data_IF_510696404126
#
_entry.id   IF_510696404126
#
_cell.length_a   1.000
_cell.length_b   1.000
_cell.length_c   1.000
_cell.angle_alpha   90.00
_cell.angle_beta   90.00
_cell.angle_gamma   90.00
#
_symmetry.space_group_name_H-M   'P 1'
#
loop_
_entity.id
_entity.type
_entity.pdbx_description
1 polymer ?
#
# COMPACT_ATOMS: atom_id res chain seq x y z
N UNK A 1 -4.59 -3.42 15.82
CA UNK A 1 -6.20 -4.06 15.64
C UNK A 1 -6.87 -2.99 16.49
N UNK A 2 -8.38 -2.71 15.58
CA UNK A 2 -9.43 -1.30 15.90
C UNK A 2 -10.14 -2.22 16.44
N UNK A 3 -11.08 -1.83 18.15
CA UNK A 3 -11.87 -1.92 19.00
C UNK A 3 -13.25 -1.08 19.00
N UNK A 4 -13.15 0.01 18.62
CA UNK A 4 -13.51 1.34 18.61
C UNK A 4 -15.60 1.34 18.58
N UNK A 5 -15.51 0.20 18.45
CA UNK A 5 -16.84 -0.66 18.52
C UNK A 5 -17.77 -1.16 19.59
N UNK A 6 -15.78 -1.46 20.56
CA UNK A 6 -17.06 -2.11 21.70
C UNK A 6 -16.94 -1.52 23.10
N UNK A 7 -18.39 -1.27 23.78
CA UNK A 7 -18.74 -0.24 24.37
C UNK A 7 -17.98 -0.67 25.35
N UNK A 8 -17.79 -1.82 25.85
CA UNK A 8 -17.45 -2.44 27.10
C UNK A 8 -16.25 -2.39 27.57
N UNK A 9 -15.47 -1.26 26.92
CA UNK A 9 -14.03 0.10 27.20
C UNK A 9 -13.91 0.65 26.96
N UNK A 10 -13.23 1.44 27.38
CA UNK A 10 -12.79 3.13 26.93
C UNK A 10 -12.03 2.69 26.07
N UNK A 11 -11.25 1.91 25.38
CA UNK A 11 -9.83 1.65 24.49
C UNK A 11 -10.44 1.89 22.87
N UNK A 12 -9.79 2.03 22.14
CA UNK A 12 -10.42 2.15 21.03
C UNK A 12 -9.37 1.28 19.76
N UNK A 13 -8.63 0.88 21.02
CA UNK A 13 -7.17 0.58 19.67
C UNK A 13 -5.96 -0.59 20.48
N UNK A 14 -6.07 -1.61 19.82
CA UNK A 14 -4.62 -2.58 20.35
C UNK A 14 -3.60 -2.53 19.80
N UNK A 15 -2.67 -2.44 19.97
CA UNK A 15 -1.30 -2.53 19.36
C UNK A 15 -0.88 -3.78 19.94
N UNK A 16 -0.21 -5.15 18.81
CA UNK A 16 0.19 -5.89 19.49
C UNK A 16 1.88 -6.07 18.81
N UNK A 17 3.07 -5.88 19.72
CA UNK A 17 3.99 -5.74 19.44
C UNK A 17 5.07 -7.44 19.13
N UNK A 18 5.70 -7.69 18.69
CA UNK A 18 6.70 -8.83 18.22
C UNK A 18 7.38 -9.36 19.97
N UNK A 19 7.85 -8.40 20.42
CA UNK A 19 8.92 -8.73 21.40
C UNK A 19 8.32 -8.07 22.89
N UNK A 20 6.54 -7.48 22.47
CA UNK A 20 6.29 -7.09 24.04
C UNK A 20 4.96 -7.37 24.09
N UNK A 21 4.38 -7.25 25.05
CA UNK A 21 2.90 -7.04 25.78
C UNK A 21 2.42 -6.30 24.89
N UNK A 22 0.82 -6.63 24.37
CA UNK A 22 -0.02 -5.82 23.68
C UNK A 22 -0.26 -4.80 24.16
N UNK A 23 -0.66 -3.38 23.60
CA UNK A 23 -0.71 -2.38 24.12
C UNK A 23 -2.14 -1.53 23.87
N UNK A 24 -2.77 -1.37 24.91
CA UNK A 24 -4.37 -0.39 24.62
C UNK A 24 -4.13 0.74 24.57
N UNK A 25 -5.14 1.71 23.50
CA UNK A 25 -5.12 3.16 23.42
C UNK A 25 -6.54 3.40 23.17
N UNK A 26 -7.00 4.79 23.87
CA UNK A 26 -7.91 4.94 23.67
C UNK A 26 -7.99 6.17 22.07
N UNK A 27 -6.59 6.06 21.79
CA UNK A 27 -6.72 6.34 20.26
C UNK A 27 -7.44 5.28 18.97
N UNK A 28 -7.99 6.05 18.30
CA UNK A 28 -8.48 5.24 17.08
C UNK A 28 -7.14 4.31 16.54
N UNK A 29 -7.49 3.13 15.39
CA UNK A 29 -5.78 2.93 14.53
C UNK A 29 -5.82 4.47 13.59
N UNK A 30 -6.71 5.11 12.83
CA UNK A 30 -6.71 6.28 12.25
C UNK A 30 -5.61 7.10 13.01
N UNK A 31 -6.04 7.23 14.02
CA UNK A 31 -5.15 8.56 14.22
C UNK A 31 -3.53 7.94 14.54
N UNK A 32 -3.55 6.72 15.23
CA UNK A 32 -1.84 6.41 15.52
C UNK A 32 -1.39 6.11 13.96
N UNK A 33 -1.97 5.44 12.57
CA UNK A 33 -1.16 5.39 11.84
C UNK A 33 -1.11 6.79 11.53
N UNK A 34 -1.63 7.75 11.45
CA UNK A 34 -1.40 8.93 10.83
C UNK A 34 -0.34 9.48 11.34
N UNK A 35 -0.36 9.52 12.55
CA UNK A 35 0.87 10.15 13.40
C UNK A 35 2.03 9.53 12.74
N UNK A 36 2.18 8.02 13.14
CA UNK A 36 2.92 7.28 12.20
C UNK A 36 3.88 7.48 10.81
N UNK A 37 2.62 7.96 9.80
CA UNK A 37 2.91 8.14 8.51
C UNK A 37 3.32 9.37 8.38
N UNK A 38 3.06 10.69 9.60
CA UNK A 38 3.34 12.21 9.12
C UNK A 38 4.59 12.26 9.74
N UNK A 39 5.23 11.28 10.51
CA UNK A 39 6.58 11.12 11.60
C UNK A 39 7.44 10.37 10.43
N UNK A 40 7.20 9.86 9.45
CA UNK A 40 7.98 9.39 8.31
C UNK A 40 8.32 10.47 6.97
N UNK A 41 7.61 11.90 7.14
CA UNK A 41 7.65 12.89 6.29
C UNK A 41 6.71 12.56 5.02
N UNK A 42 6.03 11.50 4.84
CA UNK A 42 5.17 10.89 3.82
C UNK A 42 3.55 10.45 4.35
N UNK A 43 2.89 11.18 4.16
CA UNK A 43 1.61 11.18 4.69
C UNK A 43 0.87 9.97 3.79
N UNK A 44 0.29 9.42 4.58
CA UNK A 44 -0.65 8.25 3.81
C UNK A 44 -1.74 8.73 2.48
N UNK A 45 -2.01 10.08 2.26
CA UNK A 45 -2.40 10.29 1.22
C UNK A 45 -1.80 10.32 0.07
N UNK A 46 -0.50 10.59 0.12
CA UNK A 46 0.16 10.52 -0.92
C UNK A 46 0.43 9.03 -1.38
N UNK A 47 0.65 8.06 -0.22
CA UNK A 47 0.29 6.33 -0.86
C UNK A 47 -1.24 6.27 -1.50
N UNK A 48 -1.77 6.73 -1.21
CA UNK A 48 -3.25 6.68 -2.04
C UNK A 48 -3.41 7.21 -3.45
N UNK A 49 -2.47 8.14 -3.13
CA UNK A 49 -2.54 9.24 -4.76
C UNK A 49 -1.58 7.93 -5.87
N UNK A 50 -0.53 7.49 -5.35
CA UNK A 50 0.46 6.74 -5.98
C UNK A 50 -0.14 5.17 -6.04
N UNK A 51 -1.17 4.57 -5.25
CA UNK A 51 -1.70 3.62 -5.66
C UNK A 51 -3.26 3.64 -6.68
N UNK A 52 -3.94 5.23 -6.52
CA UNK A 52 -4.83 5.00 -7.22
C UNK A 52 -4.38 5.39 -8.56
N UNK A 53 -3.33 6.11 -9.10
CA UNK A 53 -2.51 6.34 -10.38
C UNK A 53 -2.47 4.92 -10.87
N UNK A 54 -2.14 3.70 -10.39
CA UNK A 54 -1.64 2.69 -10.62
C UNK A 54 -3.11 1.69 -11.08
N UNK A 55 -4.24 2.32 -10.87
CA UNK A 55 -5.68 1.61 -10.62
C UNK A 55 -6.26 1.30 -9.80
N UNK A 56 -5.62 0.81 -8.49
CA UNK A 56 -6.14 0.54 -6.95
C UNK A 56 -6.85 1.70 -6.18
N UNK A 57 -8.27 1.25 -6.05
CA UNK A 57 -8.97 2.38 -5.42
C UNK A 57 -8.98 2.36 -3.98
N UNK A 58 -8.86 0.52 -3.28
CA UNK A 58 -9.24 -0.20 -1.99
C UNK A 58 -8.14 -0.38 -1.11
N UNK A 59 -8.03 -0.27 -0.13
CA UNK A 59 -7.60 -0.86 0.80
C UNK A 59 -6.15 -1.06 0.32
N UNK A 60 -5.87 0.37 0.06
CA UNK A 60 -4.44 0.59 -0.40
C UNK A 60 -3.23 0.70 1.08
N UNK A 61 -2.04 -0.46 0.76
CA UNK A 61 -1.13 -0.66 2.00
C UNK A 61 -0.22 0.82 1.35
N UNK A 62 0.03 1.12 2.92
CA UNK A 62 1.42 2.04 3.08
C UNK A 62 2.69 1.13 3.11
N UNK A 63 3.57 1.34 1.97
CA UNK A 63 4.72 1.09 1.84
C UNK A 63 5.94 2.37 1.44
N UNK A 64 6.51 2.14 2.49
CA UNK A 64 7.74 3.29 2.76
C UNK A 64 8.94 2.39 2.66
N UNK A 65 9.71 2.41 1.95
CA UNK A 65 10.89 1.62 1.98
C UNK A 65 10.77 0.16 2.53
N UNK A 66 11.62 -0.33 3.15
CA UNK A 66 11.32 -1.85 4.06
C UNK A 66 10.20 -1.70 5.13
N UNK A 67 9.38 -0.65 5.03
CA UNK A 67 7.84 -0.34 6.01
C UNK A 67 6.90 -0.83 5.14
N UNK A 68 5.73 -1.80 5.39
CA UNK A 68 5.07 -1.93 4.82
C UNK A 68 4.07 -2.26 5.75
N UNK A 69 2.36 -1.74 6.27
CA UNK A 69 1.35 -1.77 6.67
C UNK A 69 -0.07 -1.82 6.37
N UNK A 70 -0.36 -3.06 5.75
CA UNK A 70 -1.73 -3.41 4.78
C UNK A 70 -2.45 -3.35 5.99
N UNK A 71 -3.76 -2.24 5.56
CA UNK A 71 -4.96 -2.29 6.30
C UNK A 71 -5.91 -3.86 5.82
N UNK A 72 -6.71 -4.20 6.65
CA UNK A 72 -7.65 -5.28 6.36
C UNK A 72 -8.66 -5.04 6.02
N UNK A 73 -9.53 -3.90 5.72
CA UNK A 73 -10.44 -2.81 4.91
C UNK A 73 -10.10 -1.52 4.14
N UNK A 74 -10.94 -1.09 4.02
CA UNK A 74 -10.71 0.07 2.78
C UNK A 74 -11.14 1.44 4.48
N UNK A 75 -9.66 2.47 4.42
CA UNK A 75 -9.85 3.14 5.41
C UNK A 75 -10.35 4.47 5.18
N UNK A 76 -11.18 4.77 4.56
CA UNK A 76 -12.33 5.87 4.25
C UNK A 76 -12.65 6.71 4.40
N UNK A 77 -13.90 5.54 5.30
CA UNK A 77 -15.10 5.70 6.03
C UNK A 77 -15.05 5.08 7.14
N UNK A 78 -13.94 4.15 7.90
CA UNK A 78 -13.69 3.71 9.05
C UNK A 78 -12.48 3.87 9.49
N UNK A 79 -12.01 3.29 10.51
CA UNK A 79 -11.06 3.08 11.47
C UNK A 79 -10.91 1.62 10.57
N UNK A 80 -9.07 1.02 10.27
CA UNK A 80 -8.93 0.13 9.52
C UNK A 80 -8.30 -1.17 11.09
N UNK A 81 -8.29 -2.15 10.77
CA UNK A 81 -6.71 -3.10 11.36
C UNK A 81 -5.73 -2.73 10.41
N UNK A 82 -4.63 -2.37 10.87
CA UNK A 82 -3.37 -2.84 10.38
C UNK A 82 -2.56 -3.77 10.48
N UNK A 83 -1.62 -4.40 9.51
CA UNK A 83 -0.89 -5.28 9.75
C UNK A 83 0.27 -4.92 9.55
N UNK A 84 1.68 -5.65 9.86
CA UNK A 84 2.75 -5.11 9.22
C UNK A 84 3.23 -6.03 8.15
N UNK A 85 2.89 -6.14 7.02
CA UNK A 85 3.51 -7.37 6.45
C UNK A 85 5.02 -7.65 6.17
N UNK A 86 5.48 -6.58 6.55
CA UNK A 86 7.25 -6.34 6.44
C UNK A 86 7.81 -7.75 7.46
N UNK A 87 7.02 -7.86 8.51
CA UNK A 87 7.09 -8.80 9.56
C UNK A 87 6.77 -10.49 8.83
N UNK A 88 6.15 -10.36 8.05
CA UNK A 88 5.16 -11.63 7.66
C UNK A 88 6.15 -12.48 6.74
N UNK A 89 6.61 -13.47 6.79
CA UNK A 89 7.89 -14.64 6.46
C UNK A 89 6.92 -15.72 5.56
N UNK A 90 5.62 -15.98 6.08
CA UNK A 90 4.68 -16.85 5.44
C UNK A 90 3.47 -16.94 5.72
N UNK A 91 2.21 -17.70 5.88
CA UNK A 91 0.57 -17.39 5.42
C UNK A 91 0.40 -18.72 5.42
N UNK A 92 -0.51 -19.16 5.98
CA UNK A 92 -1.93 -20.61 5.97
C UNK A 92 -2.79 -20.40 6.19
N UNK A 93 -3.93 -20.58 5.21
CA UNK A 93 -5.12 -20.56 5.05
C UNK A 93 -5.90 -21.60 5.08
N UNK A 94 -6.16 -21.70 6.41
CA UNK A 94 -7.22 -23.09 7.15
C UNK A 94 -8.72 -23.02 5.81
N UNK A 95 -9.16 -23.61 5.32
CA UNK A 95 -10.44 -24.02 4.50
C UNK A 95 -11.19 -24.70 5.39
N UNK A 96 -10.82 -24.89 6.26
CA UNK A 96 -12.22 -25.49 7.47
C UNK A 96 -12.65 -24.41 8.17
N UNK A 97 -11.44 -23.60 9.02
CA UNK A 97 -12.32 -21.94 9.47
C UNK A 97 -12.60 -21.36 8.68
N UNK A 98 -11.63 -21.01 7.43
CA UNK A 98 -12.06 -19.90 6.97
C UNK A 98 -11.21 -19.23 7.46
N UNK A 99 -9.75 -19.39 7.46
CA UNK A 99 -9.16 -18.40 8.71
C UNK A 99 -7.85 -18.42 8.42
N UNK A 100 -7.01 -16.99 7.42
CA UNK A 100 -5.62 -16.87 7.48
C UNK A 100 -5.42 -16.86 8.62
N UNK A 101 -3.71 -17.25 8.73
CA UNK A 101 -2.79 -17.27 9.77
C UNK A 101 -1.76 -16.73 9.21
N UNK A 102 -0.97 -15.54 9.61
CA UNK A 102 0.41 -14.82 9.43
C UNK A 102 1.15 -15.29 10.28
N UNK A 103 2.84 -15.45 9.70
CA UNK A 103 3.63 -16.25 10.54
C UNK A 103 5.34 -15.02 10.41
N UNK A 104 4.98 -15.17 11.38
CA UNK A 104 6.90 -14.42 11.40
C UNK A 104 7.34 -15.61 10.99
N UNK A 105 8.59 -15.69 10.97
CA UNK A 105 10.11 -17.05 10.93
C UNK A 105 10.02 -17.70 12.00
N UNK A 106 9.30 -17.31 12.95
CA UNK A 106 9.62 -18.32 14.52
C UNK A 106 8.47 -18.18 15.24
N UNK A 107 7.44 -17.35 14.90
CA UNK A 107 5.97 -17.39 15.59
C UNK A 107 4.71 -17.42 14.93
N UNK A 108 3.87 -17.58 15.05
CA UNK A 108 2.08 -17.06 14.45
C UNK A 108 2.37 -15.96 15.01
N UNK A 109 1.70 -15.02 13.99
CA UNK A 109 1.37 -13.43 14.88
C UNK A 109 0.07 -13.14 14.65
N UNK A 110 -0.45 -13.31 14.01
CA UNK A 110 -2.16 -12.70 14.19
C UNK A 110 -2.90 -13.98 12.77
N UNK A 111 -4.06 -14.45 13.74
CA UNK A 111 -5.44 -14.78 12.75
C UNK A 111 -6.63 -14.04 12.07
N UNK A 112 -6.90 -13.89 11.30
CA UNK A 112 -7.28 -12.86 10.45
C UNK A 112 -8.83 -14.09 10.05
N UNK A 113 -9.93 -13.33 10.03
CA UNK A 113 -11.16 -13.51 9.06
C UNK A 113 -11.31 -13.38 8.10
N UNK A 114 -9.63 -13.21 7.25
CA UNK A 114 -9.87 -12.96 5.53
C UNK A 114 -9.70 -14.60 4.80
N UNK A 115 -10.47 -14.09 3.55
CA UNK A 115 -10.22 -15.31 2.64
C UNK A 115 -8.76 -15.21 1.87
N UNK A 116 -8.77 -16.52 1.79
CA UNK A 116 -6.81 -16.82 0.98
C UNK A 116 -7.41 -15.62 -0.12
N UNK A 117 -8.42 -15.72 -1.03
CA UNK A 117 -8.54 -14.71 -2.03
C UNK A 117 -8.11 -12.82 -1.48
N UNK A 118 -8.71 -12.89 -1.12
CA UNK A 118 -9.11 -11.12 -0.24
C UNK A 118 -7.31 -11.02 0.28
N UNK A 119 -6.74 -11.85 0.96
CA UNK A 119 -4.90 -11.13 1.33
C UNK A 119 -4.34 -11.45 0.07
N UNK A 120 -4.40 -12.59 -1.02
CA UNK A 120 -3.56 -12.63 -2.06
C UNK A 120 -3.41 -11.42 -3.07
N UNK A 121 -5.23 -10.72 -2.78
CA UNK A 121 -5.39 -9.47 -3.74
C UNK A 121 -4.36 -8.46 -2.80
N UNK A 122 -4.25 -8.43 -1.73
CA UNK A 122 -3.83 -7.45 -0.69
C UNK A 122 -2.41 -7.66 -1.06
N UNK A 123 -1.57 -8.85 -0.74
CA UNK A 123 -0.29 -9.34 -1.07
C UNK A 123 -0.16 -8.73 -2.46
N UNK A 124 -0.65 -9.27 -3.66
CA UNK A 124 -0.48 -8.42 -4.76
C UNK A 124 -0.25 -7.00 -5.07
N UNK A 125 -1.29 -6.77 -4.47
CA UNK A 125 -1.06 -4.68 -4.44
C UNK A 125 -0.28 -4.40 -3.69
N UNK A 126 0.36 -4.79 -2.63
CA UNK A 126 1.69 -4.63 -1.83
C UNK A 126 3.03 -4.88 -2.44
N UNK A 127 2.93 -5.62 -3.34
CA UNK A 127 3.95 -6.20 -4.44
C UNK A 127 4.21 -5.55 -5.38
N UNK A 128 3.15 -5.05 -6.44
CA UNK A 128 3.36 -4.15 -7.33
C UNK A 128 3.55 -2.94 -6.63
N UNK A 129 3.38 -1.89 -5.53
CA UNK A 129 3.46 -0.89 -5.44
C UNK A 129 4.99 -0.74 -4.80
N UNK A 130 5.24 -1.65 -4.41
CA UNK A 130 6.46 -1.98 -3.77
C UNK A 130 7.96 -1.98 -4.60
N UNK A 131 7.23 -2.61 -5.90
CA UNK A 131 8.18 -2.71 -7.05
C UNK A 131 8.20 -1.53 -7.89
N UNK A 132 6.96 -1.25 -7.74
CA UNK A 132 7.00 0.47 -8.60
C UNK A 132 7.59 1.28 -8.08
N UNK A 133 7.67 1.36 -6.59
CA UNK A 133 8.89 2.60 -5.85
C UNK A 133 10.01 2.50 -6.07
N UNK A 134 10.43 0.70 -5.90
CA UNK A 134 11.78 0.43 -6.59
C UNK A 134 12.63 0.50 -7.32
N UNK A 135 12.05 0.69 -8.32
CA UNK A 135 12.16 1.02 -9.86
C UNK A 135 12.48 2.37 -9.99
N UNK A 136 11.32 3.43 -10.02
CA UNK A 136 11.82 4.53 -9.40
C UNK A 136 12.71 5.11 -8.61
N UNK A 137 13.49 4.35 -7.39
CA UNK A 137 13.92 4.98 -6.99
C UNK A 137 15.42 4.36 -7.70
N UNK A 138 15.45 3.65 -8.23
CA UNK A 138 16.66 2.49 -9.10
C UNK A 138 17.01 3.63 -9.96
N UNK A 139 15.89 3.85 -10.70
CA UNK A 139 15.93 5.20 -11.99
C UNK A 139 16.50 6.34 -11.67
N UNK A 140 16.64 6.82 -10.12
CA UNK A 140 16.46 8.01 -9.59
C UNK A 140 18.08 8.37 -9.21
N UNK A 141 18.62 6.49 -8.30
CA UNK A 141 19.98 6.85 -8.19
C UNK A 141 21.01 6.50 -9.47
N UNK A 142 20.04 5.69 -10.82
CA UNK A 142 20.99 5.48 -11.55
C UNK A 142 21.45 7.18 -12.39
N UNK A 143 20.21 8.31 -12.00
CA UNK A 143 20.36 9.45 -13.30
C UNK A 143 21.92 9.86 -12.31
N UNK A 144 21.37 10.12 -10.69
CA UNK A 144 22.65 10.93 -10.03
C UNK A 144 23.87 9.98 -9.95
N UNK A 145 24.00 8.73 -10.13
CA UNK A 145 25.09 7.76 -9.92
C UNK A 145 25.60 7.92 -8.46
N UNK A 146 24.40 7.86 -8.04
CA UNK A 146 24.43 7.35 -6.46
C UNK A 146 24.29 5.89 -6.41
N UNK A 147 25.24 4.96 -5.82
CA UNK A 147 25.10 3.55 -5.46
C UNK A 147 24.48 3.27 -4.40
N UNK A 148 23.69 2.42 -3.96
CA UNK A 148 22.62 2.26 -2.61
C UNK A 148 23.25 0.40 -2.30
N UNK A 149 23.34 0.39 -0.92
CA UNK A 149 23.45 -0.81 -0.31
C UNK A 149 22.02 -1.15 -0.44
N UNK A 150 21.53 -2.27 -0.79
CA UNK A 150 19.83 -2.25 -0.33
C UNK A 150 20.51 -3.47 0.85
N UNK A 151 19.18 -3.29 2.28
CA UNK A 151 19.23 -4.34 2.89
C UNK A 151 17.92 -4.92 3.00
N UNK A 152 18.27 -6.82 2.21
CA UNK A 152 17.47 -7.52 1.86
C UNK A 152 16.42 -8.41 3.57
N UNK A 153 15.42 -7.75 3.31
CA UNK A 153 14.87 -8.47 4.69
C UNK A 153 13.46 -9.20 3.57
N UNK A 154 13.68 -10.67 3.41
CA UNK A 154 13.00 -11.75 2.82
C UNK A 154 11.33 -11.81 3.84
N UNK A 155 10.46 -11.30 3.37
CA UNK A 155 9.13 -11.73 3.43
C UNK A 155 8.81 -11.83 2.16
N UNK A 156 6.98 -11.85 2.49
CA UNK A 156 6.06 -12.30 1.74
C UNK A 156 6.28 -11.17 0.14
N UNK A 157 6.51 -10.27 0.55
CA UNK A 157 6.41 -9.38 -0.57
C UNK A 157 7.68 -9.69 -1.64
N UNK A 158 8.81 -9.70 -1.25
CA UNK A 158 9.45 -10.63 -1.40
C UNK A 158 9.74 -11.83 -2.34
N UNK A 159 9.12 -12.87 -1.72
CA UNK A 159 8.99 -14.14 -1.86
C UNK A 159 7.95 -13.90 -3.44
N UNK A 160 7.06 -13.16 -3.28
CA UNK A 160 5.78 -13.06 -4.22
C UNK A 160 6.34 -12.36 -5.32
N UNK A 161 7.11 -11.19 -5.19
CA UNK A 161 8.09 -10.73 -6.57
C UNK A 161 9.16 -11.87 -7.31
N UNK A 162 9.78 -13.09 -6.73
CA UNK A 162 10.76 -13.36 -7.05
C UNK A 162 9.86 -14.68 -7.99
N UNK A 163 8.92 -15.41 -7.60
CA UNK A 163 8.04 -15.80 -8.32
C UNK A 163 7.21 -15.09 -9.35
N UNK A 164 7.41 -14.16 -9.82
CA UNK A 164 6.82 -13.59 -10.68
C UNK A 164 7.47 -13.48 -11.80
N UNK A 165 7.64 -14.38 -12.75
CA UNK A 165 8.05 -14.15 -14.00
C UNK A 165 7.95 -13.43 -14.88
N UNK A 166 7.24 -12.57 -15.37
CA UNK A 166 6.48 -11.59 -16.27
C UNK A 166 7.36 -10.24 -16.11
N UNK A 167 8.18 -9.59 -17.47
CA UNK A 167 8.81 -9.04 -17.68
C UNK A 167 7.96 -7.48 -17.25
N UNK A 168 8.18 -6.96 -16.25
CA UNK A 168 7.20 -5.62 -15.53
C UNK A 168 7.11 -4.41 -16.76
N UNK A 169 6.72 -3.88 -17.15
CA UNK A 169 6.63 -2.98 -18.14
C UNK A 169 7.84 -2.14 -18.10
N UNK A 170 8.85 -1.86 -18.43
CA UNK A 170 10.58 -0.67 -18.26
C UNK A 170 9.63 0.72 -18.14
N UNK A 171 9.76 1.44 -17.52
CA UNK A 171 9.47 2.76 -17.87
C UNK A 171 10.46 3.53 -16.84
N UNK A 172 11.10 4.70 -17.47
CA UNK A 172 12.02 6.01 -16.31
C UNK A 172 11.31 6.30 -15.39
N UNK A 173 11.94 6.61 -14.13
CA UNK A 173 11.53 7.97 -13.23
C UNK A 173 10.44 9.21 -14.40
N UNK A 174 11.45 9.39 -15.30
CA UNK A 174 10.68 10.69 -16.00
C UNK A 174 9.13 10.35 -16.82
N UNK A 175 8.87 9.39 -17.12
CA UNK A 175 7.83 8.75 -17.79
C UNK A 175 6.66 8.59 -16.76
N UNK A 176 7.25 7.89 -15.68
CA UNK A 176 6.36 7.96 -14.06
C UNK A 176 6.08 9.33 -13.92
N UNK A 177 6.73 10.22 -13.79
CA UNK A 177 6.82 11.92 -13.39
C UNK A 177 5.58 12.35 -14.16
N UNK A 178 5.74 11.69 -15.57
CA UNK A 178 4.72 12.49 -16.50
C UNK A 178 3.54 12.28 -16.39
N UNK A 179 3.69 11.12 -15.80
CA UNK A 179 2.12 10.42 -16.08
C UNK A 179 1.82 10.69 -14.99
N UNK A 180 2.39 11.29 -13.78
CA UNK A 180 1.52 11.29 -12.30
C UNK A 180 0.94 13.11 -12.87
N UNK A 181 1.50 14.25 -13.13
CA UNK A 181 1.50 14.97 -13.87
C UNK A 181 0.31 14.75 -14.25
N UNK A 182 0.49 13.83 -15.40
CA UNK A 182 -1.04 13.89 -15.97
C UNK A 182 -2.40 13.80 -15.57
N UNK A 183 -2.25 12.44 -14.79
CA UNK A 183 -3.53 12.00 -13.99
C UNK A 183 -3.71 12.59 -13.10
N UNK A 184 -2.65 14.12 -12.69
CA UNK A 184 -3.49 14.92 -11.34
C UNK A 184 -4.31 15.74 -12.56
N UNK A 185 -3.63 16.49 -13.48
CA UNK A 185 -4.15 16.77 -14.10
C UNK A 185 -5.90 16.76 -14.43
N UNK A 186 -5.58 15.44 -15.05
CA UNK A 186 -6.93 14.70 -15.49
C UNK A 186 -7.97 14.61 -14.18
N UNK A 187 -7.36 14.35 -12.71
CA UNK A 187 -8.22 13.94 -11.62
C UNK A 187 -8.86 15.84 -11.68
N UNK A 188 -8.01 16.40 -11.37
CA UNK A 188 -8.80 17.64 -11.21
C UNK A 188 -9.50 18.42 -12.09
N UNK A 189 -8.90 18.21 -13.47
CA UNK A 189 -9.96 18.57 -14.71
C UNK A 189 -11.46 18.17 -13.78
N UNK A 190 -11.30 16.34 -14.26
CA UNK A 190 -13.02 15.89 -13.84
C UNK A 190 -13.46 16.31 -12.57
N UNK A 191 -13.07 16.94 -11.54
CA UNK A 191 -13.26 17.37 -10.10
C UNK A 191 -13.89 18.69 -10.38
N UNK A 192 -13.33 19.62 -10.92
CA UNK A 192 -14.25 20.68 -11.64
C UNK A 192 -14.85 21.34 -12.50
N UNK A 193 -14.61 20.36 -13.65
CA UNK A 193 -15.68 20.53 -14.68
C UNK A 193 -17.00 19.92 -14.34
N UNK A 194 -17.30 18.43 -13.49
CA UNK A 194 -17.81 16.94 -13.17
C UNK A 194 -17.50 16.34 -14.46
N UNK A 195 -17.68 15.09 -13.96
CA UNK A 195 -17.52 13.66 -15.29
C UNK A 195 -18.28 13.57 -15.88
N UNK A 196 -19.43 14.36 -16.15
CA UNK A 196 -20.50 14.27 -17.61
C UNK A 196 -20.05 15.53 -18.17
N UNK A 197 -19.48 16.41 -18.27
CA UNK A 197 -19.18 17.17 -18.83
C UNK A 197 -18.62 17.34 -20.32
N UNK A 198 -19.71 18.13 -21.40
CA UNK A 198 -19.02 17.24 -23.36
C UNK A 198 -17.83 17.72 -22.95
N UNK A 199 -16.92 19.23 -22.38
CA UNK A 199 -15.43 19.89 -22.39
C UNK A 199 -14.48 18.68 -21.92
N UNK A 200 -15.03 17.95 -21.07
CA UNK A 200 -13.97 16.87 -20.57
C UNK A 200 -12.89 16.50 -21.65
N UNK A 201 -14.05 15.25 -22.69
CA UNK A 201 -12.96 15.22 -23.95
C UNK A 201 -12.28 15.75 -24.69
N UNK A 202 -12.90 16.83 -24.82
CA UNK A 202 -11.51 18.28 -25.24
C UNK A 202 -10.32 18.25 -24.68
N UNK A 203 -10.89 18.72 -23.55
CA UNK A 203 -9.79 19.01 -22.77
C UNK A 203 -8.74 17.68 -22.75
N UNK A 204 -9.13 16.62 -22.73
CA UNK A 204 -8.69 15.37 -22.73
C UNK A 204 -7.46 15.30 -23.67
N UNK A 205 -8.13 15.63 -24.79
CA UNK A 205 -7.55 15.30 -26.05
C UNK A 205 -6.49 16.53 -26.42
N UNK A 206 -5.99 17.42 -25.56
CA UNK A 206 -4.99 18.20 -25.35
C UNK A 206 -4.03 18.07 -24.33
N UNK A 207 -4.27 17.35 -23.76
CA UNK A 207 -3.27 16.03 -22.82
C UNK A 207 -3.18 15.16 -23.86
N UNK A 208 -2.20 15.18 -24.11
CA UNK A 208 -2.10 13.75 -24.65
C UNK A 208 -0.91 12.53 -23.48
N UNK A 209 -1.17 11.81 -23.55
CA UNK A 209 -0.48 10.46 -22.78
C UNK A 209 1.34 10.67 -23.20
N UNK A 210 1.80 10.85 -22.55
CA UNK A 210 3.43 10.44 -23.17
C UNK A 210 3.09 8.75 -23.77
N UNK A 211 3.94 8.76 -24.71
CA UNK A 211 4.42 7.91 -25.47
C UNK A 211 5.51 7.27 -24.96
N UNK A 212 5.03 6.05 -23.99
CA UNK A 212 5.85 4.62 -23.08
C UNK A 212 6.16 4.39 -24.28
N UNK A 213 7.84 4.50 -24.80
CA UNK A 213 8.93 3.70 -25.86
C UNK A 213 7.97 1.81 -25.39
N UNK A 214 8.29 1.44 -26.08
CA UNK A 214 7.78 -0.43 -25.96
C UNK A 214 9.46 -0.64 -26.20
#
# INVERSE_FOLDING_TARGET
>A
MDISDREETPYNSIMYQLNDSPKKSTETTTVIMNRYFDSQYFPYSCMKLFGESLGYKRSLPYILGETYFVPDRGTSKKPASWYALHHVANSNFNSADKKLTLFTKQHPILTQDTTHVGFEKQLNVASHLYFTQTKLVEGLFNHFDVSRNRIYRENLVHQRLERVSYQLPSFTAYDFFQFMTFYNAQKSLSTILGEDTPYLDEARSSFRLPKMDK
#
